data_IF_685328720990
#
_entry.id   IF_685328720990
#
_cell.length_a   1.000
_cell.length_b   1.000
_cell.length_c   1.000
_cell.angle_alpha   90.00
_cell.angle_beta   90.00
_cell.angle_gamma   90.00
#
_symmetry.space_group_name_H-M   'P 1'
#
loop_
_entity.id
_entity.type
_entity.pdbx_description
1 polymer ?
#
# COMPACT_ATOMS: atom_id res chain seq x y z
N UNK A 1 -21.48 9.78 1.58
CA UNK A 1 -20.59 9.21 0.63
C UNK A 1 -19.08 9.57 1.25
N UNK A 2 -18.80 8.31 2.07
CA UNK A 2 -17.59 8.97 2.40
C UNK A 2 -16.48 8.21 1.15
N UNK A 3 -15.49 9.12 0.83
CA UNK A 3 -15.02 8.44 -0.11
C UNK A 3 -13.86 7.30 0.63
N UNK A 4 -14.06 5.81 0.35
CA UNK A 4 -13.20 5.51 0.61
C UNK A 4 -12.35 5.44 -0.42
N UNK A 5 -10.95 6.40 -0.70
CA UNK A 5 -9.84 6.65 -1.50
C UNK A 5 -9.32 5.45 -1.61
N UNK A 6 -8.38 5.05 -2.15
CA UNK A 6 -7.35 3.84 -2.14
C UNK A 6 -6.46 3.96 -1.24
N UNK A 7 -5.67 5.19 -0.89
CA UNK A 7 -5.21 5.19 -0.05
C UNK A 7 -5.47 5.09 1.63
N UNK A 8 -6.66 5.06 1.80
CA UNK A 8 -6.93 4.52 3.28
C UNK A 8 -6.87 3.31 3.48
N UNK A 9 -6.24 2.09 2.98
CA UNK A 9 -6.11 0.66 2.89
C UNK A 9 -4.52 0.39 2.92
N UNK A 10 -3.88 1.37 2.86
CA UNK A 10 -2.27 0.87 3.04
C UNK A 10 -1.68 1.27 4.27
N UNK A 11 -0.79 0.87 4.89
CA UNK A 11 -0.46 1.09 6.57
C UNK A 11 -0.19 2.39 6.56
N UNK A 12 -0.88 3.01 7.40
CA UNK A 12 -1.53 4.65 8.15
C UNK A 12 0.05 5.40 7.93
N UNK A 13 1.24 4.67 7.79
CA UNK A 13 2.98 5.62 7.61
C UNK A 13 2.87 6.03 5.97
N UNK A 14 2.33 5.20 5.33
CA UNK A 14 2.74 5.54 3.81
C UNK A 14 1.53 6.39 3.03
N UNK A 15 0.29 5.85 3.48
CA UNK A 15 -0.72 6.94 3.25
C UNK A 15 -0.54 8.05 3.47
N UNK A 16 -0.39 8.26 4.81
CA UNK A 16 0.37 9.77 5.44
C UNK A 16 1.04 10.80 4.31
N UNK A 17 1.93 9.59 3.47
CA UNK A 17 3.53 10.06 2.93
C UNK A 17 2.92 10.46 1.77
N UNK A 18 2.07 9.79 0.86
CA UNK A 18 1.50 10.41 -0.28
C UNK A 18 0.51 11.00 -0.41
N UNK A 19 0.11 11.33 1.09
CA UNK A 19 -0.69 12.73 1.05
C UNK A 19 0.13 13.85 0.99
N UNK A 20 1.17 13.59 1.45
CA UNK A 20 2.33 15.00 1.88
C UNK A 20 3.01 15.31 0.28
N UNK A 21 3.19 13.92 -0.70
CA UNK A 21 4.22 13.97 -1.56
C UNK A 21 3.06 14.24 -2.72
N UNK A 22 1.65 14.40 -2.85
CA UNK A 22 1.06 14.99 -3.80
C UNK A 22 0.95 16.64 -3.50
N UNK A 23 0.61 16.94 -1.85
CA UNK A 23 0.64 18.62 -1.95
C UNK A 23 1.86 18.94 -2.06
N UNK A 24 3.08 19.03 -2.22
CA UNK A 24 4.13 18.92 -2.66
C UNK A 24 3.95 19.23 -4.23
N UNK A 25 4.18 17.81 -4.87
CA UNK A 25 4.22 18.21 -6.52
C UNK A 25 3.39 19.24 -6.85
N UNK A 26 1.88 18.95 -6.26
CA UNK A 26 1.07 20.51 -7.16
C UNK A 26 1.80 21.82 -6.15
N UNK A 27 2.14 21.99 -5.03
CA UNK A 27 3.09 23.23 -5.19
C UNK A 27 4.65 23.24 -6.54
N UNK A 28 5.15 22.14 -6.42
CA UNK A 28 6.38 22.38 -7.62
C UNK A 28 6.18 22.28 -8.72
N UNK A 29 4.99 21.73 -9.24
CA UNK A 29 4.31 22.25 -10.67
C UNK A 29 3.46 22.99 -10.55
N UNK A 30 3.08 24.22 -9.33
CA UNK A 30 2.09 25.41 -9.78
C UNK A 30 2.62 26.04 -10.83
N UNK A 31 3.90 26.76 -11.04
CA UNK A 31 4.31 27.81 -11.91
C UNK A 31 5.19 27.16 -13.08
N UNK A 32 5.65 26.31 -13.30
CA UNK A 32 6.26 25.53 -14.58
C UNK A 32 5.74 23.70 -14.80
N UNK A 33 4.57 23.68 -14.84
CA UNK A 33 4.28 22.19 -15.52
C UNK A 33 5.12 21.43 -15.94
N UNK A 34 5.68 21.54 -16.59
CA UNK A 34 6.70 20.98 -17.49
C UNK A 34 8.09 20.78 -17.24
N UNK A 35 8.57 21.46 -16.25
CA UNK A 35 9.75 21.47 -15.36
C UNK A 35 10.44 19.99 -15.03
N UNK A 36 11.17 19.96 -14.96
CA UNK A 36 11.72 18.22 -14.76
C UNK A 36 12.11 17.96 -13.12
N UNK A 37 12.06 19.56 -11.91
CA UNK A 37 11.39 19.37 -11.10
C UNK A 37 10.29 18.90 -10.57
N UNK A 38 8.79 19.45 -11.75
CA UNK A 38 7.75 19.15 -11.26
C UNK A 38 7.52 17.51 -11.79
N UNK A 39 8.35 16.78 -12.67
CA UNK A 39 7.92 15.91 -13.32
C UNK A 39 8.70 14.92 -11.92
N UNK A 40 9.60 15.07 -11.54
CA UNK A 40 10.28 14.11 -10.13
C UNK A 40 9.60 14.76 -9.25
N UNK A 41 8.61 15.38 -9.11
CA UNK A 41 7.74 15.49 -7.60
C UNK A 41 6.65 14.48 -7.59
N UNK A 42 5.93 14.47 -9.12
CA UNK A 42 5.42 13.18 -9.49
C UNK A 42 5.78 11.89 -9.82
N UNK A 43 6.83 12.06 -10.00
CA UNK A 43 7.71 10.23 -10.07
C UNK A 43 7.74 9.92 -8.89
N UNK A 44 8.09 10.88 -7.16
CA UNK A 44 8.32 9.89 -6.24
C UNK A 44 6.38 10.13 -5.70
N UNK A 45 5.23 10.82 -6.42
CA UNK A 45 3.98 10.57 -6.08
C UNK A 45 3.81 8.79 -6.24
N UNK A 46 4.11 8.95 -7.46
CA UNK A 46 3.98 7.33 -8.14
C UNK A 46 4.33 6.26 -7.48
N UNK A 47 5.80 6.68 -7.27
CA UNK A 47 6.47 5.19 -6.34
C UNK A 47 5.77 4.94 -5.24
N UNK A 48 5.35 6.20 -4.30
CA UNK A 48 4.92 6.48 -2.77
C UNK A 48 3.81 5.23 -2.66
N UNK A 49 2.91 5.66 -3.92
CA UNK A 49 1.90 5.12 -4.49
C UNK A 49 1.53 3.47 -4.67
N UNK A 50 2.72 3.41 -6.08
CA UNK A 50 2.59 1.72 -5.88
C UNK A 50 3.92 1.42 -4.45
N UNK A 51 3.84 1.69 -3.85
CA UNK A 51 4.54 0.91 -2.63
C UNK A 51 3.19 0.83 -1.57
N UNK A 52 2.36 2.03 -1.60
CA UNK A 52 1.11 1.73 -0.55
C UNK A 52 0.23 1.22 -1.23
N UNK A 53 0.16 -0.09 -2.60
CA UNK A 53 -0.96 -0.40 -3.16
C UNK A 53 -0.12 -1.79 -2.82
N UNK A 54 1.22 -1.99 -2.93
CA UNK A 54 1.97 -3.47 -2.77
C UNK A 54 1.93 -3.57 -1.05
N UNK A 55 2.13 -2.79 -0.23
CA UNK A 55 1.66 -2.90 1.23
C UNK A 55 0.09 -3.38 1.49
N UNK A 56 -0.38 -2.98 0.88
CA UNK A 56 -2.15 -3.31 0.90
C UNK A 56 -2.51 -4.15 0.34
N UNK A 57 -1.46 -5.12 -1.13
CA UNK A 57 -2.00 -6.37 -1.49
C UNK A 57 -0.93 -7.74 -0.72
N UNK A 58 -0.39 -7.17 0.38
CA UNK A 58 0.00 -7.95 0.99
C UNK A 58 -0.15 -8.54 2.06
N UNK A 59 -1.14 -7.85 2.86
CA UNK A 59 -2.19 -7.83 3.51
C UNK A 59 -3.30 -8.53 2.89
N UNK A 60 -4.10 -9.04 1.87
CA UNK A 60 -4.72 -9.88 1.64
C UNK A 60 -4.13 -11.36 1.02
N UNK A 61 -3.13 -11.93 1.29
CA UNK A 61 -2.60 -12.69 1.06
C UNK A 61 -2.52 -13.31 2.31
N UNK A 62 -2.65 -13.05 3.52
CA UNK A 62 -3.11 -13.95 4.93
C UNK A 62 -4.31 -14.37 4.89
N UNK A 63 -4.19 -15.57 4.45
CA UNK A 63 -5.11 -16.35 4.75
C UNK A 63 -5.66 -17.04 6.47
N UNK A 64 -6.53 -16.71 7.05
CA UNK A 64 -6.75 -16.72 8.60
C UNK A 64 -6.61 -18.03 9.19
N UNK A 65 -7.05 -18.87 8.04
CA UNK A 65 -6.33 -20.36 8.20
C UNK A 65 -5.24 -20.86 8.45
N UNK A 66 -4.60 -20.62 7.36
CA UNK A 66 -2.75 -20.40 7.07
C UNK A 66 -2.29 -20.10 8.72
N UNK A 67 -2.18 -18.49 8.65
CA UNK A 67 -1.76 -18.04 10.20
C UNK A 67 -2.46 -18.92 11.44
N UNK A 68 -3.59 -19.19 11.64
CA UNK A 68 -4.34 -19.95 12.17
C UNK A 68 -3.04 -21.92 12.46
N UNK A 69 -3.02 -22.51 11.33
CA UNK A 69 -2.22 -23.04 11.57
C UNK A 69 -0.90 -23.51 11.49
N UNK A 70 0.07 -22.15 11.15
CA UNK A 70 1.07 -22.04 11.88
C UNK A 70 1.56 -22.52 13.32
N UNK A 71 0.18 -22.14 14.10
CA UNK A 71 0.28 -22.23 15.65
C UNK A 71 -0.23 -23.40 16.19
N UNK A 72 -1.48 -23.56 15.46
CA UNK A 72 -2.07 -24.90 15.87
C UNK A 72 -2.05 -26.02 14.88
N UNK A 73 -0.62 -26.75 14.33
CA UNK A 73 -1.03 -27.96 13.21
C UNK A 73 -1.52 -28.82 13.42
N UNK A 74 -1.82 -29.52 14.85
CA UNK A 74 -2.66 -30.56 15.35
C UNK A 74 -4.16 -30.43 15.17
N UNK A 75 -4.72 -29.18 14.92
CA UNK A 75 -6.12 -28.95 14.83
C UNK A 75 -6.62 -30.73 13.42
N UNK A 76 -8.04 -30.44 13.53
CA UNK A 76 -8.36 -31.32 12.58
C UNK A 76 -8.44 -30.05 11.06
N UNK A 77 -8.37 -29.07 10.88
CA UNK A 77 -8.07 -28.04 9.80
C UNK A 77 -7.19 -28.16 9.56
N UNK A 78 -6.03 -27.95 10.20
CA UNK A 78 -4.71 -27.69 9.95
C UNK A 78 -3.90 -29.01 9.72
N UNK A 79 -4.25 -30.56 9.98
CA UNK A 79 -3.73 -31.70 9.96
C UNK A 79 -3.40 -32.17 8.47
N UNK A 80 -2.23 -32.00 8.23
CA UNK A 80 -1.51 -32.26 7.07
C UNK A 80 -0.80 -33.94 6.68
N UNK A 81 -1.01 -34.68 5.47
CA UNK A 81 -0.40 -35.94 5.54
C UNK A 81 0.59 -35.84 4.63
N UNK A 82 1.86 -36.53 4.57
CA UNK A 82 2.82 -36.79 3.29
C UNK A 82 2.20 -38.01 3.07
N UNK A 83 2.31 -38.14 1.85
CA UNK A 83 1.80 -40.11 1.58
C UNK A 83 3.28 -40.69 0.86
#
# INVERSE_FOLDING_TARGET
MSAVGPVAAAPDRISEKVVESIKNAEVTCSEDPASGECAAAWDEVEELSAAASHARDRLKDADPLEDFCKDNPETEECRTYED
#
